data_IF_551758695471
#
_entry.id   IF_551758695471
#
_cell.length_a   1.000
_cell.length_b   1.000
_cell.length_c   1.000
_cell.angle_alpha   90.00
_cell.angle_beta   90.00
_cell.angle_gamma   90.00
#
_symmetry.space_group_name_H-M   'P 1'
#
loop_
_entity.id
_entity.type
_entity.pdbx_description
1 polymer ?
#
# COMPACT_ATOMS: atom_id res chain seq x y z
N UNK A 1 -15.43 13.66 19.83
CA UNK A 1 -15.54 13.46 19.01
C UNK A 1 -14.02 12.77 17.85
N UNK A 2 -13.87 11.75 17.61
CA UNK A 2 -12.81 10.79 17.29
C UNK A 2 -12.36 10.88 15.97
N UNK A 3 -11.99 12.49 15.65
CA UNK A 3 -11.66 12.62 14.60
C UNK A 3 -10.34 12.50 14.23
N UNK A 4 -9.10 12.13 15.64
CA UNK A 4 -8.32 11.83 15.09
C UNK A 4 -7.52 10.79 14.79
N UNK A 5 -8.81 9.42 14.75
CA UNK A 5 -8.41 8.41 14.08
C UNK A 5 -8.48 7.99 12.58
N UNK A 6 -7.19 7.53 11.73
CA UNK A 6 -7.72 7.53 10.54
C UNK A 6 -8.78 6.43 10.63
N UNK A 7 -9.44 5.92 9.17
CA UNK A 7 -10.23 4.66 9.24
C UNK A 7 -8.75 3.68 8.85
N UNK A 8 -9.12 2.86 8.80
CA UNK A 8 -8.82 1.71 8.34
C UNK A 8 -9.14 1.72 6.83
N UNK A 9 -8.21 1.23 5.70
CA UNK A 9 -8.89 1.29 4.35
C UNK A 9 -8.09 -0.25 3.76
N UNK A 10 -7.30 -0.44 4.46
CA UNK A 10 -6.40 -1.98 3.64
C UNK A 10 -6.15 -2.27 5.11
N UNK A 11 -6.65 -3.82 5.43
CA UNK A 11 -6.97 -4.99 5.88
C UNK A 11 -5.82 -5.81 5.73
N UNK A 12 -5.11 -6.43 6.64
CA UNK A 12 -4.00 -7.53 6.45
C UNK A 12 -5.05 -8.72 5.52
N UNK A 13 -4.09 -9.02 4.86
CA UNK A 13 -5.21 -9.93 3.81
C UNK A 13 -5.66 -9.49 2.67
N UNK A 14 -5.63 -8.47 2.34
CA UNK A 14 -6.51 -7.86 1.47
C UNK A 14 -5.63 -7.34 0.19
N UNK A 15 -6.10 -7.49 -0.79
CA UNK A 15 -5.73 -7.47 -2.37
C UNK A 15 -5.71 -6.00 -2.25
N UNK A 16 -4.55 -5.70 -3.05
CA UNK A 16 -4.37 -4.32 -3.32
C UNK A 16 -3.41 -3.93 -4.49
N UNK A 17 -3.45 -2.26 -4.88
CA UNK A 17 -2.68 -1.67 -5.99
C UNK A 17 -1.48 -1.39 -5.52
N UNK A 18 -0.47 -1.81 -5.49
CA UNK A 18 1.02 -1.18 -5.41
C UNK A 18 1.18 -0.34 -6.80
N UNK A 19 1.67 0.89 -5.93
CA UNK A 19 1.49 1.94 -7.41
C UNK A 19 3.26 2.10 -7.00
N UNK A 20 4.55 1.91 -8.21
CA UNK A 20 5.63 2.21 -7.99
C UNK A 20 6.51 3.06 -8.94
N UNK A 21 7.21 3.64 -8.92
CA UNK A 21 7.48 4.70 -9.65
C UNK A 21 8.66 6.17 -9.71
N UNK A 22 8.48 6.85 -10.50
CA UNK A 22 9.31 7.69 -10.26
C UNK A 22 8.92 8.82 -11.45
N UNK A 23 9.39 10.28 -10.78
CA UNK A 23 8.78 10.98 -11.98
C UNK A 23 8.53 11.21 -13.33
N UNK A 24 9.34 9.83 -13.92
CA UNK A 24 9.29 9.49 -15.36
C UNK A 24 7.93 8.72 -15.62
N UNK A 25 7.86 7.75 -14.82
CA UNK A 25 6.94 6.86 -15.67
C UNK A 25 6.64 6.14 -14.04
N UNK A 26 5.26 5.35 -14.11
CA UNK A 26 4.47 4.99 -12.59
C UNK A 26 4.59 3.38 -13.13
N UNK A 27 4.59 2.24 -12.33
CA UNK A 27 4.45 0.79 -12.48
C UNK A 27 3.36 0.13 -11.67
N UNK A 28 2.05 -0.39 -11.93
CA UNK A 28 1.27 -0.85 -10.48
C UNK A 28 1.00 -1.95 -11.13
N UNK A 29 1.05 -2.73 -9.31
CA UNK A 29 1.20 -4.12 -9.52
C UNK A 29 0.16 -4.44 -8.55
N UNK A 30 -0.58 -5.71 -8.81
CA UNK A 30 -1.22 -6.16 -7.56
C UNK A 30 -0.19 -6.71 -6.25
N UNK A 31 -0.84 -6.75 -5.33
CA UNK A 31 0.10 -7.22 -3.94
C UNK A 31 -0.94 -7.23 -3.17
N UNK A 32 -0.40 -8.05 -1.99
CA UNK A 32 -1.89 -8.45 -0.84
C UNK A 32 -0.84 -7.73 0.19
N UNK A 33 -1.87 -7.02 1.28
CA UNK A 33 -1.39 -6.00 2.59
C UNK A 33 -1.14 -7.38 3.85
N UNK A 34 -0.06 -7.16 4.43
CA UNK A 34 0.50 -8.10 5.09
C UNK A 34 -0.17 -7.62 6.31
N UNK A 35 -0.39 -6.71 6.40
CA UNK A 35 -0.68 -5.51 7.82
C UNK A 35 -2.11 -4.59 7.04
N UNK A 36 -2.70 -4.64 8.55
CA UNK A 36 -4.08 -3.39 8.43
C UNK A 36 -2.86 -1.95 8.25
N UNK A 37 -3.90 -0.96 7.52
CA UNK A 37 -3.47 0.29 7.03
C UNK A 37 -4.37 1.15 7.02
N UNK A 38 -3.71 2.63 7.45
CA UNK A 38 -4.71 4.06 7.43
C UNK A 38 -4.21 4.67 6.40
N UNK A 39 -5.10 5.51 6.09
CA UNK A 39 -3.97 6.44 5.19
C UNK A 39 -2.81 7.31 5.42
N UNK A 40 -1.86 7.14 5.23
CA UNK A 40 -0.39 7.88 5.42
C UNK A 40 0.23 7.30 6.51
N UNK A 41 0.02 5.82 6.47
CA UNK A 41 0.89 4.88 7.11
C UNK A 41 1.22 4.18 6.23
N UNK A 42 2.64 3.67 7.06
CA UNK A 42 3.56 2.72 6.15
C UNK A 42 3.38 1.56 6.07
N UNK A 43 2.94 0.45 5.70
CA UNK A 43 2.53 -0.88 5.56
C UNK A 43 3.17 -1.54 4.91
N UNK A 44 3.50 -3.16 5.19
CA UNK A 44 4.41 -3.97 4.19
C UNK A 44 2.99 -4.79 3.60
N UNK A 45 3.69 -4.17 2.02
CA UNK A 45 2.66 -5.66 1.02
C UNK A 45 3.33 -6.47 0.56
N UNK A 46 3.02 -7.55 0.05
CA UNK A 46 3.35 -8.62 -0.79
C UNK A 46 3.54 -8.58 -2.40
N UNK A 47 4.27 -8.43 -2.88
CA UNK A 47 3.94 -8.00 -4.38
C UNK A 47 3.65 -10.04 -4.71
N UNK A 48 2.04 -10.13 -5.27
CA UNK A 48 2.04 -11.21 -5.89
C UNK A 48 2.50 -11.78 -6.70
N UNK A 49 3.00 -11.68 -7.65
CA UNK A 49 4.09 -11.59 -8.92
C UNK A 49 5.68 -12.16 -8.38
N UNK A 50 6.16 -11.65 -7.67
CA UNK A 50 7.54 -11.71 -7.44
C UNK A 50 7.14 -12.83 -5.75
N UNK A 51 6.38 -12.52 -4.83
CA UNK A 51 6.14 -12.59 -3.84
C UNK A 51 7.45 -12.26 -2.91
N UNK A 52 7.77 -10.45 -3.14
CA UNK A 52 8.43 -9.82 -2.55
C UNK A 52 7.68 -8.79 -1.93
N UNK A 53 8.31 -8.79 -0.36
CA UNK A 53 7.85 -7.98 0.53
C UNK A 53 8.34 -6.72 0.05
N UNK A 54 7.74 -5.59 0.48
CA UNK A 54 7.87 -3.87 0.25
C UNK A 54 7.31 -3.27 0.80
N UNK A 55 7.68 -2.25 1.50
CA UNK A 55 6.61 -1.22 2.32
C UNK A 55 6.37 0.04 1.26
N UNK A 56 5.08 0.29 1.56
CA UNK A 56 4.72 1.65 1.30
C UNK A 56 3.37 2.57 1.70
N UNK A 57 3.40 2.95 1.55
CA UNK A 57 2.50 4.51 2.54
C UNK A 57 1.30 4.10 1.61
N UNK A 58 0.37 3.95 2.86
CA UNK A 58 -1.44 3.91 1.78
C UNK A 58 -2.03 5.28 1.63
N UNK A 59 -2.31 5.13 0.55
CA UNK A 59 -2.99 6.12 0.06
C UNK A 59 -4.57 6.12 0.04
N UNK A 60 -5.04 7.27 0.01
CA UNK A 60 -6.56 7.60 0.17
C UNK A 60 -7.49 6.65 -0.99
N UNK A 61 -7.04 6.55 -1.97
CA UNK A 61 -7.64 5.25 -3.20
C UNK A 61 -7.59 4.21 -2.57
N UNK A 62 -6.87 3.94 -1.80
CA UNK A 62 -6.43 2.41 -1.09
C UNK A 62 -5.65 1.89 -1.51
N UNK A 63 -4.33 2.96 -2.72
CA UNK A 63 -3.60 1.71 -3.37
C UNK A 63 -2.40 1.88 -2.23
N UNK A 64 -1.35 1.37 -2.75
CA UNK A 64 0.35 1.44 -1.43
C UNK A 64 0.58 2.47 -2.39
N UNK A 65 1.73 3.24 -1.97
CA UNK A 65 2.70 3.55 -3.11
C UNK A 65 4.42 3.47 -2.41
N UNK A 66 4.75 3.09 -3.49
CA UNK A 66 6.22 2.61 -3.10
C UNK A 66 7.20 3.35 -3.57
N UNK A 67 8.44 3.98 -3.32
CA UNK A 67 9.06 5.04 -3.76
C UNK A 67 10.43 3.81 -4.52
N UNK A 68 10.10 2.48 -4.10
CA UNK A 68 11.42 1.69 -4.60
C UNK A 68 10.93 0.76 -4.53
N UNK A 69 11.44 -0.60 -5.09
CA UNK A 69 11.24 -1.88 -5.42
C UNK A 69 12.21 -2.82 -5.72
#
# INVERSE_FOLDING_TARGET
HSMLEAPVIIKRGEQTVIEAGNDQFMVRMTGKALQDGAIGEQIRVQNIASKRTIQGEVQANGSVAVLQW
#
